data_IF_077987202286
#
_entry.id   IF_077987202286
#
_cell.length_a   1.000
_cell.length_b   1.000
_cell.length_c   1.000
_cell.angle_alpha   90.00
_cell.angle_beta   90.00
_cell.angle_gamma   90.00
#
_symmetry.space_group_name_H-M   'P 1'
#
loop_
_entity.id
_entity.type
_entity.pdbx_description
1 polymer ?
#
# COMPACT_ATOMS: atom_id res chain seq x y z
N UNK A 1 -14.99 -52.92 3.87
CA UNK A 1 -14.39 -51.98 2.67
C UNK A 1 -14.99 -50.61 3.06
N UNK A 2 -14.35 -49.43 3.35
CA UNK A 2 -14.71 -48.19 4.42
C UNK A 2 -14.27 -47.48 3.21
N UNK A 3 -15.40 -46.81 2.62
CA UNK A 3 -15.28 -45.41 1.56
C UNK A 3 -14.06 -44.24 2.23
N UNK A 4 -13.54 -43.74 2.04
CA UNK A 4 -12.92 -42.47 2.28
C UNK A 4 -13.77 -41.41 2.09
N UNK A 5 -13.76 -40.62 3.55
CA UNK A 5 -14.92 -39.52 3.57
C UNK A 5 -13.68 -38.42 3.19
N UNK A 6 -13.84 -37.95 1.48
CA UNK A 6 -13.84 -36.78 0.95
C UNK A 6 -14.84 -35.99 0.83
N UNK A 7 -14.69 -35.06 1.15
CA UNK A 7 -15.87 -33.71 0.64
C UNK A 7 -14.60 -32.58 0.13
N UNK A 8 -14.98 -32.43 -0.98
CA UNK A 8 -14.69 -31.27 -1.83
C UNK A 8 -14.67 -29.95 -0.80
N UNK A 9 -14.12 -29.30 -0.73
CA UNK A 9 -14.15 -28.12 0.10
C UNK A 9 -14.31 -27.22 -1.64
N UNK A 10 -15.69 -27.06 -1.76
CA UNK A 10 -15.78 -26.26 -2.76
C UNK A 10 -15.09 -24.71 -2.21
N UNK A 11 -13.65 -24.18 -2.61
CA UNK A 11 -12.88 -22.96 -2.57
C UNK A 11 -13.98 -21.76 -3.17
N UNK A 12 -14.56 -20.82 -2.04
CA UNK A 12 -15.39 -20.03 -2.77
C UNK A 12 -14.46 -19.24 -3.97
N UNK A 13 -15.41 -18.11 -4.68
CA UNK A 13 -14.44 -17.43 -5.96
C UNK A 13 -13.19 -17.22 -5.80
N UNK A 14 -11.93 -17.60 -6.61
CA UNK A 14 -11.26 -17.03 -6.22
C UNK A 14 -10.69 -15.89 -7.03
N UNK A 15 -11.81 -15.37 -7.17
CA UNK A 15 -11.52 -13.76 -8.27
C UNK A 15 -12.27 -12.46 -7.36
N UNK A 16 -11.84 -12.34 -5.92
CA UNK A 16 -11.99 -11.01 -5.83
C UNK A 16 -10.36 -10.55 -5.70
N UNK A 17 -10.74 -9.44 -7.26
CA UNK A 17 -9.78 -8.67 -7.28
C UNK A 17 -8.86 -7.75 -5.96
N UNK A 18 -7.50 -8.21 -6.08
CA UNK A 18 -7.41 -7.71 -4.89
C UNK A 18 -7.22 -6.24 -4.94
N UNK A 19 -8.40 -5.44 -4.63
CA UNK A 19 -8.63 -3.70 -4.95
C UNK A 19 -7.49 -2.88 -4.66
N UNK A 20 -6.61 -3.68 -3.43
CA UNK A 20 -5.91 -2.82 -3.00
C UNK A 20 -4.52 -2.36 -4.25
N UNK A 21 -4.31 -3.72 -4.72
CA UNK A 21 -3.10 -4.29 -5.75
C UNK A 21 -3.34 -3.02 -7.41
N UNK A 22 -5.09 -3.15 -7.70
CA UNK A 22 -5.47 -2.52 -8.87
C UNK A 22 -5.48 -1.10 -8.42
N UNK A 23 -5.51 -0.62 -7.59
CA UNK A 23 -4.97 0.50 -7.36
C UNK A 23 -3.94 0.80 -7.24
N UNK A 24 -3.26 0.26 -6.49
CA UNK A 24 -1.63 0.58 -6.30
C UNK A 24 -1.38 1.06 -8.07
N UNK A 25 -1.26 0.06 -9.15
CA UNK A 25 -1.06 -0.09 -10.36
C UNK A 25 -1.60 1.57 -11.33
N UNK A 26 -3.07 1.39 -10.62
CA UNK A 26 -3.65 2.93 -10.88
C UNK A 26 -3.01 4.28 -10.50
N UNK A 27 -2.28 4.38 -9.42
CA UNK A 27 -1.43 5.41 -8.82
C UNK A 27 0.02 5.40 -9.22
N UNK A 28 0.28 4.34 -9.51
CA UNK A 28 1.95 4.51 -9.96
C UNK A 28 1.90 4.37 -11.08
N UNK A 29 0.81 4.18 -12.17
CA UNK A 29 0.61 4.76 -13.56
C UNK A 29 0.51 6.49 -13.65
N UNK A 30 -0.56 6.73 -13.14
CA UNK A 30 -0.65 8.07 -12.92
C UNK A 30 0.00 9.43 -12.06
N UNK A 31 0.89 8.66 -11.59
CA UNK A 31 1.71 9.69 -10.79
C UNK A 31 3.57 9.34 -11.28
N UNK A 32 3.51 8.13 -12.21
CA UNK A 32 5.05 7.68 -12.75
C UNK A 32 6.46 8.73 -12.22
N UNK A 33 5.81 9.97 -12.95
CA UNK A 33 7.05 10.66 -12.69
C UNK A 33 6.99 11.31 -11.46
N UNK A 34 5.97 11.70 -10.81
CA UNK A 34 6.63 12.36 -9.57
C UNK A 34 5.99 11.84 -8.14
N UNK A 35 5.97 12.05 -6.94
CA UNK A 35 5.11 11.75 -5.73
C UNK A 35 4.09 12.64 -5.78
N UNK A 36 2.99 12.04 -5.80
CA UNK A 36 1.94 12.72 -5.33
C UNK A 36 1.61 12.84 -3.89
N UNK A 37 0.74 14.01 -3.83
CA UNK A 37 0.26 14.87 -2.68
C UNK A 37 -0.60 14.48 -1.92
N UNK A 38 -0.71 14.15 -0.64
CA UNK A 38 -2.10 13.60 0.30
C UNK A 38 -2.97 14.19 -0.24
N UNK A 39 -3.39 15.47 -1.36
CA UNK A 39 -4.82 15.83 -1.05
C UNK A 39 -5.08 15.16 -2.23
N UNK A 40 -4.09 14.98 -3.49
CA UNK A 40 -4.31 14.18 -4.95
C UNK A 40 -4.68 13.02 -4.42
N UNK A 41 -3.99 12.42 -3.73
CA UNK A 41 -4.53 10.87 -3.50
C UNK A 41 -5.96 10.77 -2.76
N UNK A 42 -6.73 12.17 -2.16
CA UNK A 42 -7.72 12.18 -1.53
C UNK A 42 -8.73 12.30 -2.94
N UNK A 43 -8.25 13.06 -3.49
CA UNK A 43 -9.31 13.84 -4.72
C UNK A 43 -8.95 12.92 -5.70
N UNK A 44 -8.30 12.32 -6.33
CA UNK A 44 -8.54 10.96 -7.35
C UNK A 44 -8.80 9.79 -6.98
N UNK A 45 -8.46 9.39 -6.22
CA UNK A 45 -8.96 8.40 -5.89
C UNK A 45 -9.68 7.82 -4.57
N UNK A 46 -10.25 9.21 -3.68
CA UNK A 46 -11.50 9.13 -2.79
C UNK A 46 -10.60 8.33 -1.41
N UNK A 47 -9.42 8.61 -1.53
CA UNK A 47 -8.88 7.89 -0.32
C UNK A 47 -8.93 8.74 1.12
N UNK A 48 -9.19 7.74 2.34
CA UNK A 48 -9.31 8.69 3.45
C UNK A 48 -8.20 9.14 4.20
N UNK A 49 -7.77 10.83 4.20
CA UNK A 49 -6.78 11.12 4.78
C UNK A 49 -5.41 10.15 5.63
N UNK A 50 -6.02 9.44 6.37
CA UNK A 50 -5.28 8.68 7.16
C UNK A 50 -4.36 7.67 6.15
N UNK A 51 -5.00 6.72 4.81
CA UNK A 51 -4.82 6.05 4.33
C UNK A 51 -3.68 6.68 3.05
N UNK A 52 -4.17 7.61 2.71
CA UNK A 52 -3.64 8.62 1.73
C UNK A 52 -2.41 8.76 2.05
N UNK A 53 -1.86 9.32 3.90
CA UNK A 53 -0.68 9.72 4.22
C UNK A 53 -0.12 8.01 4.28
N UNK A 54 -0.30 7.04 4.41
CA UNK A 54 0.26 5.79 4.21
C UNK A 54 0.58 5.27 3.06
N UNK A 55 -0.14 5.55 2.43
CA UNK A 55 0.22 5.50 0.63
C UNK A 55 1.01 6.31 0.28
N UNK A 56 1.11 7.50 0.80
CA UNK A 56 2.37 8.63 0.37
C UNK A 56 3.68 8.01 0.93
N UNK A 57 3.72 7.09 1.95
CA UNK A 57 4.81 7.30 2.81
C UNK A 57 5.62 6.23 2.05
N UNK A 58 4.90 4.87 1.67
CA UNK A 58 4.95 4.05 0.84
C UNK A 58 5.87 3.77 -0.56
N UNK A 59 5.11 5.17 -1.28
CA UNK A 59 5.08 5.47 -2.58
C UNK A 59 7.04 6.48 -2.68
N UNK A 60 6.83 7.24 -1.06
CA UNK A 60 7.91 7.99 -0.88
C UNK A 60 9.50 7.06 -0.79
N UNK A 61 9.22 5.91 -0.15
CA UNK A 61 9.88 4.49 0.37
C UNK A 61 10.04 4.39 -1.28
N UNK A 62 9.08 3.82 -1.99
CA UNK A 62 9.85 2.69 -3.35
C UNK A 62 10.48 3.40 -3.78
N UNK A 63 10.54 5.10 -4.32
CA UNK A 63 11.68 5.59 -5.15
C UNK A 63 12.78 6.35 -3.77
N UNK A 64 13.21 5.66 -2.98
CA UNK A 64 13.83 5.70 -1.91
C UNK A 64 14.34 7.23 -1.60
N UNK A 65 13.60 8.04 -1.43
CA UNK A 65 12.78 8.91 -0.44
C UNK A 65 12.86 8.89 0.95
N UNK A 66 14.06 8.54 1.81
CA UNK A 66 13.77 8.35 2.80
C UNK A 66 12.73 9.74 3.85
N UNK A 67 11.73 9.43 4.02
CA UNK A 67 10.49 9.85 5.46
C UNK A 67 11.19 10.04 6.71
N UNK A 68 11.99 9.06 6.41
CA UNK A 68 12.89 8.99 7.91
C UNK A 68 13.81 10.06 8.11
N UNK A 69 13.70 11.60 8.47
CA UNK A 69 14.59 12.79 9.52
C UNK A 69 14.83 11.75 10.69
N UNK A 70 16.25 11.01 10.33
CA UNK A 70 17.21 10.57 11.59
C UNK A 70 17.28 12.07 11.85
N UNK A 71 16.31 12.45 13.15
CA UNK A 71 16.87 13.11 13.88
C UNK A 71 18.27 12.89 14.40
N UNK A 72 19.48 13.68 14.47
CA UNK A 72 20.76 13.66 14.75
C UNK A 72 20.43 13.62 16.09
N UNK A 73 20.51 12.61 16.91
CA UNK A 73 20.51 12.63 18.38
C UNK A 73 21.87 13.28 19.01
N UNK A 74 21.96 14.12 19.59
CA UNK A 74 22.29 14.57 20.97
C UNK A 74 23.94 14.13 20.71
N UNK A 75 24.90 14.81 20.56
CA UNK A 75 26.13 14.41 20.58
C UNK A 75 26.59 15.36 22.33
N UNK A 76 26.21 14.93 23.33
CA UNK A 76 26.51 15.69 25.19
C UNK A 76 28.08 15.36 25.49
N UNK A 77 28.74 15.54 24.66
CA UNK A 77 30.53 15.43 25.60
C UNK A 77 30.37 16.86 26.47
N UNK A 78 30.35 16.23 28.04
CA UNK A 78 31.04 17.29 28.91
C UNK A 78 31.24 15.84 29.88
#
# INVERSE_FOLDING_TARGET
MTAPRYSEEIGGPRHSVRLGLLIACRVADKYRRRLPTVQELMDDFGMHRATAYRWRATLAEARGISTNSSTPGENTHG
#
